data_IF_010995769194
#
_entry.id   IF_010995769194
#
_cell.length_a   1.000
_cell.length_b   1.000
_cell.length_c   1.000
_cell.angle_alpha   90.00
_cell.angle_beta   90.00
_cell.angle_gamma   90.00
#
_symmetry.space_group_name_H-M   'P 1'
#
loop_
_entity.id
_entity.type
_entity.pdbx_description
1 polymer ?
#
# COMPACT_ATOMS: atom_id res chain seq x y z
N UNK A 1 26.17 -16.70 2.09
CA UNK A 1 25.76 -14.96 2.22
C UNK A 1 24.71 -14.74 2.53
N UNK A 2 24.27 -13.68 2.93
CA UNK A 2 23.04 -13.20 3.55
C UNK A 2 21.95 -13.17 2.32
N UNK A 3 22.26 -13.14 1.17
CA UNK A 3 21.33 -13.11 0.04
C UNK A 3 20.77 -14.37 0.08
N UNK A 4 21.73 -15.83 -0.41
CA UNK A 4 21.92 -17.48 -0.02
C UNK A 4 21.32 -16.86 1.00
N UNK A 5 21.41 -17.02 2.48
CA UNK A 5 19.75 -17.66 3.58
C UNK A 5 18.65 -16.60 3.36
N UNK A 6 18.35 -15.42 2.96
CA UNK A 6 17.23 -14.77 2.55
C UNK A 6 16.55 -16.04 1.41
N UNK A 7 17.08 -16.77 0.67
CA UNK A 7 16.49 -17.51 -0.38
C UNK A 7 15.80 -18.63 0.42
N UNK A 8 16.47 -18.93 1.34
CA UNK A 8 16.15 -20.12 2.27
C UNK A 8 14.87 -19.80 2.76
N UNK A 9 14.04 -18.75 3.22
CA UNK A 9 12.56 -18.17 3.77
C UNK A 9 12.13 -17.45 2.72
N UNK A 10 12.76 -17.82 1.35
CA UNK A 10 11.75 -16.75 0.68
C UNK A 10 10.16 -17.08 0.38
N UNK A 11 9.75 -18.74 0.32
CA UNK A 11 9.04 -19.15 -0.10
C UNK A 11 7.85 -18.63 1.24
N UNK A 12 8.56 -19.01 2.18
CA UNK A 12 7.80 -19.06 3.75
C UNK A 12 6.82 -17.45 3.37
N UNK A 13 8.05 -16.67 3.64
CA UNK A 13 7.83 -15.10 3.67
C UNK A 13 6.84 -14.59 2.36
N UNK A 14 6.89 -15.04 1.19
CA UNK A 14 6.33 -14.71 -0.07
C UNK A 14 4.92 -15.06 0.44
N UNK A 15 4.52 -16.75 0.70
CA UNK A 15 3.36 -16.64 1.06
C UNK A 15 2.62 -16.24 2.08
N UNK A 16 3.65 -16.11 3.06
CA UNK A 16 2.51 -15.40 4.18
C UNK A 16 1.83 -13.90 3.85
N UNK A 17 2.97 -13.27 3.09
CA UNK A 17 2.85 -12.29 2.44
C UNK A 17 1.73 -12.00 1.60
N UNK A 18 1.52 -13.03 0.94
CA UNK A 18 0.24 -13.25 -0.03
C UNK A 18 -1.21 -13.48 1.12
N UNK A 19 -1.06 -14.09 1.99
CA UNK A 19 -2.27 -14.49 2.77
C UNK A 19 -2.77 -12.67 3.03
N UNK A 20 -1.70 -12.38 3.82
CA UNK A 20 -2.17 -10.77 4.33
C UNK A 20 -2.67 -9.84 3.22
N UNK A 21 -2.01 -10.18 1.73
CA UNK A 21 -3.15 -9.20 0.92
C UNK A 21 -4.19 -9.77 0.64
N UNK A 22 -4.24 -10.57 0.59
CA UNK A 22 -5.44 -11.51 0.44
C UNK A 22 -6.33 -10.86 1.49
N UNK A 23 -6.56 -11.14 2.36
CA UNK A 23 -6.74 -9.97 3.78
C UNK A 23 -7.41 -8.87 3.43
N UNK A 24 -6.51 -7.63 3.17
CA UNK A 24 -6.58 -6.62 2.81
C UNK A 24 -7.96 -6.96 1.64
N UNK A 25 -7.86 -7.58 0.45
CA UNK A 25 -8.60 -7.41 -0.51
C UNK A 25 -9.87 -7.66 -0.22
N UNK A 26 -10.25 -8.78 0.74
CA UNK A 26 -11.21 -9.33 1.26
C UNK A 26 -11.95 -8.46 1.59
N UNK A 27 -10.99 -8.06 2.82
CA UNK A 27 -11.95 -6.30 3.70
C UNK A 27 -12.16 -5.24 3.07
N UNK A 28 -12.00 -5.66 1.96
CA UNK A 28 -11.81 -3.82 1.45
C UNK A 28 -12.77 -4.02 0.02
N UNK A 29 -13.00 -5.67 -0.50
CA UNK A 29 -14.02 -5.36 -1.41
C UNK A 29 -15.44 -5.67 -1.91
N UNK A 30 -16.61 -5.05 -0.55
CA UNK A 30 -17.41 -4.73 -0.79
C UNK A 30 -17.53 -2.59 -0.03
N UNK A 31 -16.28 -2.21 0.00
CA UNK A 31 -16.11 -0.50 -0.24
C UNK A 31 -15.90 -0.01 -1.01
N UNK A 32 -17.12 0.76 -1.10
CA UNK A 32 -17.01 1.53 -2.68
C UNK A 32 -16.08 3.21 -2.28
N UNK A 33 -15.50 3.32 -0.76
CA UNK A 33 -14.80 4.22 -0.78
C UNK A 33 -13.50 4.16 -0.51
N UNK A 34 -12.81 2.92 -0.66
CA UNK A 34 -11.69 2.67 -0.31
C UNK A 34 -11.31 1.90 -1.98
N UNK A 35 -10.75 2.24 -2.65
CA UNK A 35 -10.07 1.34 -4.07
C UNK A 35 -8.61 0.65 -3.85
N UNK A 36 -8.63 -0.25 -3.56
CA UNK A 36 -7.55 -0.94 -4.45
C UNK A 36 -6.89 -0.85 -5.27
N UNK A 37 -5.64 -0.36 -5.35
CA UNK A 37 -4.82 -0.12 -6.82
C UNK A 37 -4.44 -1.04 -7.56
N UNK A 38 -4.38 -2.26 -6.82
CA UNK A 38 -3.76 -3.76 -7.22
C UNK A 38 -4.62 -4.53 -7.00
N UNK A 39 -5.08 -5.28 -7.82
CA UNK A 39 -5.69 -6.05 -8.19
C UNK A 39 -4.50 -7.90 -8.31
N UNK A 40 -5.00 -8.80 -7.21
CA UNK A 40 -4.02 -9.74 -7.71
C UNK A 40 -4.78 -10.57 -8.66
N UNK A 41 -3.65 -10.57 -10.24
CA UNK A 41 -4.07 -11.45 -11.00
C UNK A 41 -3.64 -13.07 -11.31
N UNK A 42 -4.42 -13.71 -10.87
CA UNK A 42 -4.45 -15.16 -10.37
C UNK A 42 -3.01 -15.69 -11.99
N UNK A 43 -3.43 -15.28 -12.76
CA UNK A 43 -2.53 -15.23 -14.00
C UNK A 43 -0.54 -15.36 -13.85
N UNK A 44 -0.78 -14.49 -12.67
CA UNK A 44 0.85 -13.89 -12.63
C UNK A 44 1.17 -14.45 -11.18
N UNK A 45 2.55 -14.68 -10.90
CA UNK A 45 3.75 -14.70 -9.79
C UNK A 45 3.29 -13.41 -9.24
N UNK A 46 2.99 -12.87 -8.13
CA UNK A 46 2.65 -11.67 -7.24
C UNK A 46 3.74 -11.68 -6.14
N UNK A 47 4.97 -11.02 -6.08
CA UNK A 47 5.42 -10.59 -4.64
C UNK A 47 4.83 -10.34 -3.77
N UNK A 48 3.84 -10.03 -3.27
CA UNK A 48 2.99 -8.96 -2.54
C UNK A 48 3.96 -8.23 -1.65
N UNK A 49 4.43 -7.36 -2.61
CA UNK A 49 5.56 -6.16 -1.76
C UNK A 49 4.71 -5.00 -1.18
N UNK A 50 3.99 -4.46 -1.84
CA UNK A 50 2.90 -3.33 -1.12
C UNK A 50 1.58 -3.52 -1.49
N UNK A 51 0.94 -3.28 -0.48
CA UNK A 51 -0.09 -3.26 -0.68
C UNK A 51 -1.11 -2.00 -0.36
N UNK A 52 -1.47 -1.15 -1.79
CA UNK A 52 -1.96 0.33 -1.94
C UNK A 52 -3.13 0.31 -1.97
N UNK A 53 -3.94 1.59 -1.37
CA UNK A 53 -5.18 1.91 -1.44
C UNK A 53 -5.23 3.43 -1.55
N UNK A 54 -6.27 3.59 -2.90
CA UNK A 54 -6.70 4.76 -2.64
C UNK A 54 -7.81 5.36 -2.10
N UNK A 55 -7.93 6.77 -1.29
CA UNK A 55 -8.81 6.91 -0.50
C UNK A 55 -8.99 8.93 -0.67
N UNK A 56 -10.21 9.16 -0.36
CA UNK A 56 -10.20 10.72 -0.52
C UNK A 56 -9.66 11.65 0.61
N UNK A 57 -9.87 11.41 1.80
CA UNK A 57 -9.24 11.63 3.11
C UNK A 57 -7.64 10.69 3.75
N UNK A 58 -6.95 10.56 2.88
CA UNK A 58 -5.73 9.99 3.11
C UNK A 58 -5.33 10.42 4.44
N UNK A 59 -5.02 12.43 4.35
CA UNK A 59 -4.26 12.52 5.76
C UNK A 59 -5.07 12.26 7.28
N UNK A 60 -6.15 12.32 7.04
CA UNK A 60 -7.09 11.80 7.93
C UNK A 60 -7.15 10.26 8.37
N UNK A 61 -7.29 9.70 7.52
CA UNK A 61 -7.01 8.38 7.67
C UNK A 61 -5.47 7.70 8.26
N UNK A 62 -4.82 8.13 8.22
CA UNK A 62 -3.00 8.16 8.38
C UNK A 62 -2.83 8.47 9.58
N UNK A 63 -3.18 10.01 9.96
CA UNK A 63 -3.16 10.42 11.08
C UNK A 63 -4.27 9.30 12.46
N UNK A 64 -5.38 8.58 12.47
CA UNK A 64 -5.79 8.31 12.67
C UNK A 64 -5.14 6.80 12.96
N UNK A 65 -4.62 6.34 11.66
CA UNK A 65 -4.00 4.83 11.92
C UNK A 65 -2.25 5.12 13.08
N UNK A 66 -2.01 5.87 13.12
CA UNK A 66 -1.28 6.85 13.67
C UNK A 66 -1.50 6.73 15.55
N UNK A 67 -2.80 7.16 15.98
CA UNK A 67 -3.15 7.28 16.94
C UNK A 67 -3.51 5.58 17.98
N UNK A 68 -3.58 4.67 16.29
CA UNK A 68 -3.69 3.25 16.76
C UNK A 68 -1.89 2.33 16.59
N UNK A 69 -0.86 3.54 16.37
CA UNK A 69 0.33 2.74 16.62
C UNK A 69 0.32 2.37 15.47
N UNK A 70 -0.48 2.35 14.33
CA UNK A 70 -0.24 1.74 13.09
C UNK A 70 0.37 2.58 11.74
N UNK A 71 1.83 2.71 11.64
CA UNK A 71 2.43 3.08 10.93
C UNK A 71 1.96 2.79 9.11
N UNK A 72 1.99 3.77 8.35
CA UNK A 72 1.38 4.26 6.89
C UNK A 72 2.17 5.05 6.22
N UNK A 73 2.53 4.71 4.92
CA UNK A 73 3.23 5.88 4.44
C UNK A 73 3.07 5.55 2.68
N UNK A 74 3.67 6.74 2.13
CA UNK A 74 3.62 7.04 0.66
C UNK A 74 5.03 6.64 0.36
N UNK A 75 5.27 5.56 -0.24
CA UNK A 75 6.59 4.55 -0.48
C UNK A 75 7.61 5.23 -1.33
N UNK A 76 6.81 6.18 -2.20
CA UNK A 76 7.47 6.84 -3.53
C UNK A 76 7.43 8.13 -3.67
N UNK A 77 7.92 9.20 -3.54
CA UNK A 77 8.13 10.15 -3.77
C UNK A 77 8.13 10.52 -5.26
N UNK A 78 7.47 11.57 -5.60
CA UNK A 78 6.86 11.71 -7.15
C UNK A 78 8.19 12.40 -7.50
N UNK A 79 8.75 11.38 -8.91
CA UNK A 79 10.50 11.66 -9.87
C UNK A 79 10.45 13.01 -10.14
N UNK A 80 9.06 13.56 -10.61
CA UNK A 80 9.03 14.72 -11.74
C UNK A 80 9.20 16.35 -10.92
N UNK A 81 9.61 15.80 -9.08
CA UNK A 81 9.55 17.08 -7.94
C UNK A 81 11.16 16.95 -8.07
N UNK A 82 11.82 16.20 -8.84
CA UNK A 82 13.22 15.96 -7.90
C UNK A 82 14.09 16.92 -8.81
N UNK A 83 14.79 17.73 -7.90
CA UNK A 83 15.63 19.12 -8.90
C UNK A 83 16.58 18.82 -9.79
N UNK A 84 17.01 17.72 -9.94
CA UNK A 84 17.66 16.76 -11.18
C UNK A 84 16.93 16.34 -12.35
N UNK A 85 15.40 16.37 -11.85
CA UNK A 85 14.07 16.00 -13.40
C UNK A 85 13.50 17.63 -13.74
N UNK A 86 14.00 18.31 -12.85
CA UNK A 86 13.54 19.99 -13.88
C UNK A 86 13.32 20.14 -15.38
N UNK A 87 14.74 19.89 -15.92
CA UNK A 87 14.86 20.27 -16.88
C UNK A 87 13.87 19.11 -18.18
N UNK A 88 13.92 18.24 -17.69
CA UNK A 88 12.93 17.24 -18.43
C UNK A 88 11.85 17.37 -18.62
N UNK A 89 10.98 17.76 -17.24
CA UNK A 89 9.68 17.91 -17.07
C UNK A 89 9.16 19.22 -17.36
N UNK A 90 9.92 20.27 -17.22
CA UNK A 90 9.73 21.80 -17.64
C UNK A 90 8.80 21.64 -18.79
N UNK A 91 7.40 22.75 -18.63
CA UNK A 91 6.09 22.40 -19.21
C UNK A 91 5.47 21.43 -19.05
N UNK A 92 5.63 20.10 -18.72
CA UNK A 92 4.74 19.45 -18.64
C UNK A 92 4.10 18.55 -17.48
N UNK A 93 2.41 18.53 -18.14
CA UNK A 93 1.68 17.86 -16.02
C UNK A 93 1.56 16.88 -16.35
N UNK A 94 1.05 16.01 -15.34
CA UNK A 94 1.10 14.80 -14.62
C UNK A 94 0.03 14.79 -13.61
N UNK A 95 -1.56 14.93 -15.11
CA UNK A 95 -2.67 14.93 -14.17
C UNK A 95 -2.63 13.57 -12.94
N UNK A 96 -2.86 12.79 -13.53
CA UNK A 96 -3.27 11.25 -12.86
C UNK A 96 -1.90 11.33 -11.65
N UNK A 97 -0.17 11.79 -11.28
CA UNK A 97 0.22 11.98 -10.70
C UNK A 97 -0.39 12.93 -9.32
N UNK A 98 -0.72 13.46 -10.21
CA UNK A 98 -1.35 15.00 -9.28
C UNK A 98 -2.47 14.93 -8.42
N UNK A 99 -3.60 13.86 -9.24
CA UNK A 99 -5.06 13.40 -8.66
C UNK A 99 -4.48 11.75 -7.49
N UNK A 100 -3.15 10.89 -7.78
CA UNK A 100 -3.20 10.36 -6.67
C UNK A 100 -2.44 10.24 -5.67
N UNK A 101 -1.36 11.53 -5.55
CA UNK A 101 -0.26 11.87 -4.71
C UNK A 101 -1.14 12.13 -3.28
N UNK A 102 -2.55 12.84 -3.16
CA UNK A 102 -2.97 13.28 -2.25
C UNK A 102 -4.18 11.97 -1.77
N UNK A 103 -3.78 11.14 -2.15
CA UNK A 103 -5.12 10.09 -2.34
C UNK A 103 -4.67 8.82 -2.10
N UNK A 104 -3.31 8.38 -2.28
CA UNK A 104 -2.99 6.90 -2.17
C UNK A 104 -2.29 6.57 -0.91
N UNK A 105 -2.28 5.23 -0.07
CA UNK A 105 -1.27 5.21 0.57
C UNK A 105 -1.25 3.87 1.02
N UNK A 106 -0.01 3.37 1.79
CA UNK A 106 0.73 2.17 1.49
C UNK A 106 0.33 1.59 3.42
N UNK A 107 -0.56 0.03 3.48
CA UNK A 107 -0.71 -0.58 4.48
C UNK A 107 0.15 -1.46 5.20
N UNK A 108 0.69 -1.69 6.05
CA UNK A 108 1.50 -2.28 6.17
C UNK A 108 1.86 -4.56 5.98
N UNK A 109 2.53 -4.49 5.58
CA UNK A 109 2.91 -6.12 4.00
C UNK A 109 4.04 -6.27 4.83
N UNK A 110 4.16 -7.11 5.77
CA UNK A 110 5.42 -7.98 5.51
C UNK A 110 4.90 -9.46 6.92
N UNK A 111 6.18 -9.91 7.09
CA UNK A 111 5.45 -11.46 7.99
C UNK A 111 5.53 -11.23 9.19
N UNK A 112 5.80 -10.11 9.60
CA UNK A 112 5.46 -9.63 11.19
C UNK A 112 4.11 -9.20 11.26
N UNK A 113 3.49 -8.69 10.57
CA UNK A 113 1.88 -8.63 10.41
C UNK A 113 1.17 -9.80 10.42
N UNK A 114 -0.03 -9.63 11.81
CA UNK A 114 -0.88 -11.21 11.77
C UNK A 114 -1.84 -11.04 10.89
N UNK A 115 -2.99 -12.12 10.66
CA UNK A 115 -4.30 -11.75 9.91
C UNK A 115 -5.00 -10.88 10.57
N UNK A 116 -4.79 -10.82 12.29
CA UNK A 116 -6.23 -10.09 13.13
C UNK A 116 -5.53 -9.02 13.00
N UNK A 117 -4.16 -8.27 12.70
CA UNK A 117 -3.68 -6.93 12.66
C UNK A 117 -4.18 -6.55 11.31
N UNK A 118 -4.16 -7.22 10.36
CA UNK A 118 -4.79 -7.20 8.78
C UNK A 118 -6.11 -6.67 8.62
N UNK A 119 -6.99 -7.23 9.70
CA UNK A 119 -8.47 -7.43 9.50
C UNK A 119 -8.41 -5.91 10.60
N UNK A 120 -7.50 -5.71 11.43
CA UNK A 120 -8.20 -4.62 12.93
C UNK A 120 -7.74 -3.20 12.07
N UNK A 121 -6.46 -3.24 11.17
CA UNK A 121 -6.38 -2.08 10.24
C UNK A 121 -7.15 -1.88 9.29
N UNK A 122 -7.91 -2.88 8.46
CA UNK A 122 -9.20 -2.84 7.99
C UNK A 122 -10.05 -2.24 8.23
N UNK A 123 -10.94 -2.82 9.42
CA UNK A 123 -11.53 -2.05 10.36
C UNK A 123 -11.40 -0.41 10.86
N UNK A 124 -10.53 -0.03 11.12
CA UNK A 124 -9.98 1.42 11.36
C UNK A 124 -10.32 2.27 9.67
N UNK A 125 -9.43 1.44 9.06
CA UNK A 125 -9.57 2.10 7.54
C UNK A 125 -11.40 2.38 7.04
N UNK A 126 -11.77 1.26 7.39
CA UNK A 126 -13.39 1.48 7.14
C UNK A 126 -14.26 2.70 7.92
N UNK A 127 -13.75 2.51 8.90
CA UNK A 127 -14.16 3.43 9.76
C UNK A 127 -14.10 4.54 9.98
N UNK A 128 -13.22 5.31 8.98
CA UNK A 128 -12.37 6.81 8.78
C UNK A 128 -12.57 6.92 7.56
N UNK A 129 -12.45 6.05 6.59
CA UNK A 129 -12.87 6.64 5.12
C UNK A 129 -13.95 7.42 4.57
N UNK A 130 -13.73 8.70 3.96
CA UNK A 130 -15.04 8.93 3.64
C UNK A 130 -14.79 9.13 1.94
#
# INVERSE_FOLDING_TARGET
TMGVDSLKEFNFITNYRIKIYKTYLKEFSKNIKIKCIHDFDKRKEHGAWLFTININNKDFVQKKLREHNIETNQVHFRNDRYSIFKKFVKGKKFPNMDYLENKYLVLPLHHKVSISDAKYISSLIRKYAK
#
